data_IF_323790407292
#
_entry.id   IF_323790407292
#
_cell.length_a   1.000
_cell.length_b   1.000
_cell.length_c   1.000
_cell.angle_alpha   90.00
_cell.angle_beta   90.00
_cell.angle_gamma   90.00
#
_symmetry.space_group_name_H-M   'P 1'
#
loop_
_entity.id
_entity.type
_entity.pdbx_description
1 polymer ?
#
# COMPACT_ATOMS: atom_id res chain seq x y z
N UNK A 1 -15.71 16.42 4.85
CA UNK A 1 -14.08 16.25 4.33
C UNK A 1 -13.17 16.97 3.76
N UNK A 2 -11.99 16.18 3.43
CA UNK A 2 -10.56 17.27 2.80
C UNK A 2 -11.25 16.84 1.11
N UNK A 3 -10.84 17.87 1.01
CA UNK A 3 -10.85 17.83 -1.22
C UNK A 3 -9.12 17.16 -1.18
N UNK A 4 -9.14 16.44 -1.81
CA UNK A 4 -7.45 15.87 -2.81
C UNK A 4 -7.74 15.88 -4.26
N UNK A 5 -6.58 16.31 -4.65
CA UNK A 5 -5.62 16.48 -6.08
C UNK A 5 -5.58 14.88 -6.74
N UNK A 6 -5.47 13.93 -5.93
CA UNK A 6 -5.57 12.74 -6.18
C UNK A 6 -6.20 11.74 -5.57
N UNK A 7 -6.80 10.33 -5.91
CA UNK A 7 -6.48 9.62 -5.35
C UNK A 7 -5.82 8.45 -5.44
N UNK A 8 -5.17 7.54 -4.66
CA UNK A 8 -3.91 6.35 -5.13
C UNK A 8 -4.49 5.11 -4.42
N UNK A 9 -5.02 4.24 -5.22
CA UNK A 9 -5.44 2.58 -4.84
C UNK A 9 -4.24 1.72 -5.01
N UNK A 10 -4.01 1.37 -3.53
CA UNK A 10 -3.07 0.12 -3.15
C UNK A 10 -1.55 0.64 -2.21
N UNK A 11 -1.61 0.38 -1.76
CA UNK A 11 -0.20 0.51 -0.53
C UNK A 11 0.87 0.00 -1.22
N UNK A 12 0.77 -0.71 -2.33
CA UNK A 12 1.93 -1.60 -3.30
C UNK A 12 3.23 -0.27 -3.50
N UNK A 13 4.63 -1.08 -4.28
CA UNK A 13 5.70 -0.73 -4.36
C UNK A 13 5.27 0.57 -5.59
N UNK A 14 4.49 0.70 -6.23
CA UNK A 14 4.34 1.62 -6.96
C UNK A 14 3.18 2.73 -6.60
N UNK A 15 2.10 2.26 -6.12
CA UNK A 15 0.94 3.47 -5.16
C UNK A 15 1.63 3.89 -3.96
N UNK A 16 2.65 3.48 -3.03
CA UNK A 16 3.28 4.64 -2.18
C UNK A 16 4.50 5.25 -2.72
N UNK A 17 4.62 4.88 -3.88
CA UNK A 17 6.18 5.52 -4.43
C UNK A 17 5.28 6.78 -5.53
N UNK A 18 3.97 6.75 -5.67
CA UNK A 18 3.28 7.63 -6.63
C UNK A 18 2.90 8.46 -5.63
N UNK A 19 2.10 8.09 -4.64
CA UNK A 19 1.62 8.64 -3.55
C UNK A 19 2.58 9.70 -2.81
N UNK A 20 3.74 9.02 -2.56
CA UNK A 20 4.83 10.21 -2.00
C UNK A 20 5.40 11.09 -2.85
N UNK A 21 5.68 10.89 -4.24
CA UNK A 21 6.23 11.93 -4.89
C UNK A 21 5.01 12.82 -5.18
N UNK A 22 3.66 12.65 -5.48
CA UNK A 22 2.46 13.43 -5.35
C UNK A 22 2.77 14.81 -4.54
N UNK A 23 3.10 13.53 -2.68
CA UNK A 23 2.72 14.52 -2.36
C UNK A 23 4.37 15.33 -1.44
N UNK A 24 5.21 15.02 -2.52
CA UNK A 24 6.54 15.78 -2.59
C UNK A 24 6.20 17.48 -3.51
N UNK A 25 5.35 17.30 -4.45
CA UNK A 25 5.31 17.93 -5.28
C UNK A 25 3.85 18.53 -4.92
N UNK A 26 3.50 18.86 -3.44
CA UNK A 26 2.27 19.69 -2.67
C UNK A 26 1.43 19.28 -3.06
N UNK A 27 0.59 18.20 -3.37
CA UNK A 27 -0.91 17.93 -4.12
C UNK A 27 -1.24 17.09 -2.36
N UNK A 28 -2.73 17.37 -2.24
CA UNK A 28 -3.15 16.22 -1.41
C UNK A 28 -3.98 15.41 -2.18
N UNK A 29 -3.18 14.10 -1.44
CA UNK A 29 -3.65 12.73 -1.53
C UNK A 29 -4.17 11.60 -0.89
N UNK A 30 -5.31 10.96 -1.69
CA UNK A 30 -5.91 9.85 -0.77
C UNK A 30 -5.52 8.50 -0.75
N UNK A 31 -4.66 7.91 -0.38
CA UNK A 31 -3.91 6.39 -0.29
C UNK A 31 -4.82 5.11 0.36
N UNK A 32 -5.31 4.82 -0.58
CA UNK A 32 -6.40 3.62 -0.08
C UNK A 32 -5.42 2.20 0.16
N UNK A 33 -5.82 1.69 1.51
CA UNK A 33 -5.76 0.20 1.13
C UNK A 33 -6.76 -0.73 1.86
N UNK A 34 -6.59 -2.43 1.20
CA UNK A 34 -7.92 -2.63 1.86
C UNK A 34 -7.53 -3.32 4.03
N UNK A 35 -6.40 -3.29 4.61
CA UNK A 35 -6.16 -3.73 5.56
C UNK A 35 -4.61 -3.16 6.13
N UNK A 36 -4.66 -2.57 7.31
CA UNK A 36 -3.29 -2.06 7.77
C UNK A 36 -2.26 -3.23 7.76
N UNK A 37 -2.31 -4.63 7.42
CA UNK A 37 -1.67 -5.98 7.63
C UNK A 37 -1.35 -5.80 6.10
N UNK A 38 -1.85 -4.59 5.35
CA UNK A 38 -0.88 -4.87 3.75
C UNK A 38 -0.03 -3.39 3.31
N UNK A 39 0.40 -2.59 4.22
CA UNK A 39 0.83 -1.46 4.28
C UNK A 39 2.36 -2.37 3.76
N UNK A 40 2.78 -1.38 2.85
CA UNK A 40 3.90 -1.95 1.96
C UNK A 40 4.07 -2.74 0.78
N UNK A 41 2.55 -3.21 0.72
CA UNK A 41 2.17 -4.20 -0.49
C UNK A 41 2.98 -5.98 -0.41
N UNK A 42 2.33 -6.41 -0.83
CA UNK A 42 2.92 -8.01 -1.42
C UNK A 42 4.98 -7.95 -1.63
N UNK A 43 5.49 -7.33 -1.31
CA UNK A 43 6.82 -6.77 -1.75
C UNK A 43 7.30 -7.21 0.22
N UNK A 44 6.57 -6.40 0.95
CA UNK A 44 7.01 -6.02 2.28
C UNK A 44 6.13 -7.32 2.93
N UNK A 45 4.77 -7.90 3.19
CA UNK A 45 3.88 -8.57 3.66
C UNK A 45 4.14 -10.36 3.18
N UNK A 46 4.28 -10.66 1.92
CA UNK A 46 4.29 -12.18 1.61
C UNK A 46 4.99 -12.58 0.53
N UNK A 47 6.27 -11.41 0.30
CA UNK A 47 6.95 -11.93 -1.60
C UNK A 47 8.13 -11.87 -0.38
N UNK A 48 9.06 -10.61 -1.50
CA UNK A 48 10.48 -10.74 -1.33
C UNK A 48 11.05 -10.38 0.23
N UNK A 49 10.71 -9.64 1.29
CA UNK A 49 11.05 -9.56 2.82
C UNK A 49 10.82 -11.35 3.15
N UNK A 50 9.63 -11.72 3.04
CA UNK A 50 9.38 -13.23 3.80
C UNK A 50 10.32 -14.15 3.27
N UNK A 51 10.79 -13.84 2.00
CA UNK A 51 11.44 -14.91 0.98
C UNK A 51 12.79 -14.88 1.27
N UNK A 52 13.39 -13.91 1.58
CA UNK A 52 14.85 -13.50 1.43
C UNK A 52 15.08 -13.66 3.23
N UNK A 53 14.47 -13.37 4.11
CA UNK A 53 14.57 -13.63 5.66
C UNK A 53 14.69 -14.92 5.80
N UNK A 54 13.41 -15.71 5.55
CA UNK A 54 13.54 -17.61 5.45
C UNK A 54 14.46 -17.97 4.54
N UNK A 55 14.94 -17.78 3.46
CA UNK A 55 16.23 -17.71 3.02
C UNK A 55 17.22 -18.07 3.76
N UNK A 56 17.36 -16.75 4.34
CA UNK A 56 18.86 -16.68 4.98
C UNK A 56 19.05 -17.36 6.08
N UNK A 57 17.93 -18.00 7.64
CA UNK A 57 17.56 -18.55 8.06
C UNK A 57 17.61 -19.73 7.90
N UNK A 58 17.09 -20.31 6.80
CA UNK A 58 17.56 -21.73 6.54
C UNK A 58 19.43 -21.77 6.05
N UNK A 59 19.86 -21.26 5.37
CA UNK A 59 21.30 -21.57 4.77
C UNK A 59 21.94 -21.40 6.49
N UNK A 60 21.96 -20.44 7.49
CA UNK A 60 22.64 -20.22 8.49
C UNK A 60 22.10 -21.79 9.22
N UNK A 61 21.06 -22.31 9.36
CA UNK A 61 20.49 -23.44 9.95
C UNK A 61 21.58 -24.74 9.02
N UNK A 62 21.11 -24.63 8.20
CA UNK A 62 22.45 -26.08 7.25
C UNK A 62 23.16 -26.08 7.49
N UNK A 63 24.06 -25.08 7.73
CA UNK A 63 25.77 -24.25 7.71
C UNK A 63 26.32 -24.71 9.49
N UNK A 64 25.12 -24.24 10.03
CA UNK A 64 25.11 -25.27 12.12
C UNK A 64 24.95 -26.92 11.70
N UNK A 65 24.06 -27.32 10.99
CA UNK A 65 23.74 -28.75 11.07
C UNK A 65 22.73 -29.06 12.26
N UNK A 66 22.43 -30.27 13.17
CA UNK A 66 22.08 -30.82 14.13
C UNK A 66 20.94 -31.85 13.91
N UNK A 67 20.71 -32.33 14.62
CA UNK A 67 18.91 -33.17 15.10
C UNK A 67 18.24 -32.54 14.46
N UNK A 68 17.25 -33.80 14.16
CA UNK A 68 15.47 -32.76 13.52
C UNK A 68 14.71 -31.54 14.62
N UNK A 69 14.54 -31.85 15.88
CA UNK A 69 14.79 -31.04 17.34
C UNK A 69 15.25 -29.72 16.96
N UNK A 70 16.42 -29.59 17.34
CA UNK A 70 17.33 -27.89 16.77
C UNK A 70 17.00 -27.36 15.60
N UNK A 71 16.86 -28.41 14.25
CA UNK A 71 16.51 -27.56 13.05
C UNK A 71 15.04 -27.05 13.04
N UNK A 72 14.46 -27.92 13.73
CA UNK A 72 12.66 -27.40 14.14
C UNK A 72 12.71 -26.25 14.76
N UNK A 73 13.69 -25.95 15.78
CA UNK A 73 13.30 -24.89 17.01
C UNK A 73 14.00 -23.54 16.13
N UNK A 74 15.18 -23.61 15.35
CA UNK A 74 15.97 -22.36 14.36
C UNK A 74 14.73 -22.34 13.33
N UNK A 75 13.65 -23.31 12.86
CA UNK A 75 12.75 -22.95 12.03
C UNK A 75 11.93 -21.92 12.38
N UNK A 76 11.14 -22.60 13.94
CA UNK A 76 10.19 -21.78 14.58
C UNK A 76 10.40 -20.04 15.08
N UNK A 77 12.06 -19.80 15.03
CA UNK A 77 12.33 -18.87 15.24
C UNK A 77 12.99 -18.09 13.87
N UNK A 78 13.25 -18.42 12.89
CA UNK A 78 12.74 -17.75 11.81
C UNK A 78 11.66 -17.50 10.88
N UNK A 79 10.46 -17.81 11.81
CA UNK A 79 9.06 -17.74 11.03
C UNK A 79 9.04 -16.31 12.21
N UNK A 80 9.86 -16.60 13.27
CA UNK A 80 9.23 -15.36 14.35
C UNK A 80 9.48 -14.27 13.45
N UNK A 81 11.23 -14.33 13.80
CA UNK A 81 12.30 -13.52 12.80
C UNK A 81 11.44 -12.83 11.66
N UNK A 82 10.75 -13.49 11.19
CA UNK A 82 10.24 -12.71 9.24
C UNK A 82 9.28 -12.17 10.05
N UNK A 83 8.16 -12.63 11.11
CA UNK A 83 7.28 -11.70 11.38
C UNK A 83 7.71 -10.32 11.72
N UNK A 84 8.56 -10.27 13.25
CA UNK A 84 9.12 -9.10 13.38
C UNK A 84 9.35 -8.19 12.26
N UNK A 85 10.23 -8.99 11.30
CA UNK A 85 10.91 -8.21 10.20
C UNK A 85 10.05 -7.47 9.13
N UNK A 86 8.64 -8.11 8.93
CA UNK A 86 7.69 -7.70 7.89
C UNK A 86 6.86 -6.72 8.91
N UNK A 87 6.29 -7.01 10.51
CA UNK A 87 5.92 -5.88 11.11
C UNK A 87 6.23 -4.59 11.26
N UNK A 88 7.73 -4.49 11.69
CA UNK A 88 8.94 -3.83 11.86
C UNK A 88 8.45 -2.54 10.42
N UNK A 89 8.69 -3.09 9.32
CA UNK A 89 8.39 -2.60 7.97
C UNK A 89 7.29 -2.39 7.30
N UNK A 90 6.26 -2.82 7.75
CA UNK A 90 4.81 -2.93 7.27
C UNK A 90 4.65 -1.01 8.30
N UNK A 91 4.77 -0.60 9.26
CA UNK A 91 4.69 0.74 10.62
C UNK A 91 5.64 1.43 9.58
N UNK A 92 6.66 1.01 9.37
CA UNK A 92 7.85 2.18 8.57
C UNK A 92 7.30 2.75 7.31
N UNK A 93 6.79 2.06 6.73
CA UNK A 93 6.08 1.90 5.36
C UNK A 93 4.73 2.90 5.73
N UNK A 94 3.68 2.59 6.13
CA UNK A 94 3.21 3.37 6.80
C UNK A 94 3.49 5.15 7.32
N UNK A 95 4.21 5.43 8.62
CA UNK A 95 4.38 6.26 8.80
C UNK A 95 4.85 7.40 7.74
N UNK A 96 6.00 6.74 6.78
CA UNK A 96 6.25 7.49 5.95
C UNK A 96 5.41 8.01 5.06
N UNK A 97 4.09 7.84 5.03
CA UNK A 97 3.60 8.41 4.24
C UNK A 97 2.07 9.29 4.87
N UNK A 98 1.71 8.69 6.41
CA UNK A 98 0.93 8.76 7.28
C UNK A 98 0.90 10.06 7.93
N UNK A 99 2.59 9.97 7.74
CA UNK A 99 3.01 11.21 8.46
C UNK A 99 2.83 12.56 8.29
N UNK A 100 2.76 12.84 6.69
CA UNK A 100 2.86 13.97 5.88
C UNK A 100 1.72 14.62 5.89
N UNK A 101 1.46 16.20 6.05
CA UNK A 101 0.66 16.80 6.28
C UNK A 101 -0.36 16.96 5.25
N UNK A 102 0.06 16.45 4.01
CA UNK A 102 -0.94 16.23 2.51
C UNK A 102 -1.22 15.10 2.13
N UNK A 103 -1.06 13.35 2.88
CA UNK A 103 -1.44 12.87 2.45
C UNK A 103 -2.01 11.95 3.66
N UNK A 104 -3.56 11.28 3.36
CA UNK A 104 -4.68 10.47 4.14
C UNK A 104 -4.51 9.25 3.75
N UNK A 105 -4.56 8.64 4.98
CA UNK A 105 -4.05 7.21 4.36
C UNK A 105 -5.47 6.20 4.58
N UNK A 106 -6.24 5.50 4.05
CA UNK A 106 -7.51 5.29 4.55
C UNK A 106 -7.37 3.41 4.26
N UNK A 107 -8.31 3.28 4.95
CA UNK A 107 -8.43 1.61 5.76
C UNK A 107 -9.60 1.22 4.61
N UNK A 108 -9.38 0.31 3.57
CA UNK A 108 -10.84 0.33 2.64
C UNK A 108 -10.51 -0.69 1.31
N UNK A 109 -12.11 -1.05 0.71
CA UNK A 109 -11.64 -1.08 -0.70
C UNK A 109 -11.96 0.02 -1.54
N UNK A 110 -11.32 0.53 -2.24
CA UNK A 110 -11.99 1.17 -3.38
C UNK A 110 -12.37 0.57 -4.68
N UNK A 111 -13.50 1.36 -5.10
CA UNK A 111 -13.99 0.63 -6.75
C UNK A 111 -14.26 2.06 -7.43
N UNK A 112 -14.14 1.79 -8.56
CA UNK A 112 -14.46 3.05 -9.77
C UNK A 112 -15.76 2.68 -9.65
N UNK A 113 -17.22 3.78 -9.42
CA UNK A 113 -18.71 3.52 -8.87
C UNK A 113 -18.88 3.57 -10.73
N UNK A 114 -18.47 4.18 -11.71
CA UNK A 114 -18.70 4.97 -12.70
C UNK A 114 -17.45 4.40 -13.62
N UNK A 115 -17.63 3.10 -14.61
CA UNK A 115 -16.69 3.25 -15.68
C UNK A 115 -16.70 4.49 -16.84
N UNK A 116 -15.94 5.29 -17.07
CA UNK A 116 -15.72 6.35 -17.64
C UNK A 116 -16.05 5.74 -19.72
N UNK A 117 -17.05 6.82 -20.24
CA UNK A 117 -16.98 7.32 -20.94
C UNK A 117 -17.24 9.11 -20.90
N UNK A 118 -17.10 9.99 -21.43
CA UNK A 118 -16.79 10.37 -22.58
C UNK A 118 -15.71 11.37 -23.31
N UNK A 119 -15.59 12.17 -23.55
CA UNK A 119 -16.31 12.90 -24.46
C UNK A 119 -15.37 13.22 -25.77
N UNK A 120 -16.31 13.93 -26.99
CA UNK A 120 -15.80 14.26 -28.74
C UNK A 120 -16.06 16.01 -27.96
N UNK A 121 -14.11 16.27 -27.87
CA UNK A 121 -14.69 17.76 -27.79
C UNK A 121 -12.21 18.37 -27.15
N UNK A 122 -11.75 18.93 -27.46
CA UNK A 122 -11.02 19.65 -27.73
C UNK A 122 -9.96 19.45 -26.31
N UNK A 123 -9.11 18.72 -26.28
CA UNK A 123 -7.47 18.75 -25.70
C UNK A 123 -7.05 19.41 -24.48
N UNK A 124 -6.70 18.21 -23.65
CA UNK A 124 -5.42 18.67 -22.94
C UNK A 124 -4.91 16.88 -22.70
N UNK A 125 -2.97 17.42 -22.06
CA UNK A 125 -1.97 16.15 -22.36
C UNK A 125 -2.14 15.98 -20.22
N UNK A 126 -1.85 14.71 -20.02
CA UNK A 126 -0.87 13.88 -20.22
C UNK A 126 -0.92 12.44 -19.29
N UNK A 127 -0.18 11.54 -20.14
CA UNK A 127 0.38 11.02 -19.06
C UNK A 127 -0.74 9.64 -17.97
N UNK A 128 -0.17 7.98 -18.08
CA UNK A 128 -1.26 7.30 -17.23
C UNK A 128 -0.36 6.69 -16.14
N UNK A 129 -0.73 6.08 -14.97
CA UNK A 129 -2.16 6.10 -14.57
C UNK A 129 -2.57 6.82 -13.30
N UNK A 130 -2.50 8.26 -13.56
CA UNK A 130 -2.78 9.32 -12.51
C UNK A 130 -4.09 9.61 -12.21
N UNK A 131 -5.07 8.50 -11.46
CA UNK A 131 -6.38 9.49 -11.31
C UNK A 131 -6.85 10.68 -10.45
N UNK A 132 -6.27 11.99 -11.08
CA UNK A 132 -6.98 12.96 -10.78
C UNK A 132 -8.23 13.18 -11.58
N UNK A 133 -9.31 12.74 -10.69
CA UNK A 133 -10.75 12.31 -11.67
C UNK A 133 -11.50 13.67 -10.88
N UNK A 134 -12.36 14.21 -11.91
CA UNK A 134 -13.68 15.13 -11.74
C UNK A 134 -14.36 13.80 -11.51
N UNK A 135 -14.06 12.40 -11.60
CA UNK A 135 -15.53 11.20 -12.00
C UNK A 135 -15.12 10.62 -9.87
N UNK A 136 -15.94 9.88 -9.98
CA UNK A 136 -16.18 9.87 -8.49
C UNK A 136 -15.62 8.21 -8.19
N UNK A 137 -15.07 8.45 -7.08
CA UNK A 137 -14.69 7.06 -6.76
C UNK A 137 -15.29 6.72 -4.93
N UNK A 138 -16.15 5.19 -5.41
CA UNK A 138 -16.63 4.66 -4.21
C UNK A 138 -15.49 4.20 -3.17
N UNK A 139 -15.70 4.55 -1.77
CA UNK A 139 -14.66 3.82 -0.55
C UNK A 139 -15.55 3.06 0.16
N UNK A 140 -15.59 1.33 0.26
CA UNK A 140 -15.76 0.69 1.02
C UNK A 140 -15.30 0.59 2.34
N UNK A 141 -15.45 1.58 2.92
CA UNK A 141 -14.52 1.67 4.25
C UNK A 141 -15.54 0.57 5.24
N UNK A 142 -14.53 0.56 7.01
CA UNK A 142 -15.60 -0.06 7.60
C UNK A 142 -16.26 0.44 8.46
N UNK A 143 -15.84 1.46 8.35
CA UNK A 143 -16.94 3.33 9.05
C UNK A 143 -18.08 2.96 8.00
N UNK A 144 -19.61 3.17 8.54
CA UNK A 144 -20.46 3.24 6.91
C UNK A 144 -20.65 5.00 6.64
N UNK A 145 -19.58 5.62 5.56
CA UNK A 145 -19.74 6.53 5.06
C UNK A 145 -19.24 5.96 3.72
N UNK A 146 -20.23 6.20 2.90
CA UNK A 146 -19.54 6.06 1.85
C UNK A 146 -19.05 7.47 1.03
N UNK A 147 -17.86 7.06 0.83
CA UNK A 147 -17.23 8.36 -0.05
C UNK A 147 -17.43 8.70 -1.26
N UNK A 148 -18.24 9.73 -1.61
CA UNK A 148 -18.32 10.43 -2.98
C UNK A 148 -17.81 11.49 -3.03
N UNK A 149 -16.70 11.42 -4.76
CA UNK A 149 -15.90 12.34 -4.77
C UNK A 149 -16.52 13.10 -6.06
N UNK A 150 -17.08 14.04 -5.25
CA UNK A 150 -17.97 14.94 -6.72
C UNK A 150 -16.92 16.10 -7.01
N UNK A 151 -16.51 16.60 -7.74
CA UNK A 151 -16.71 17.90 -8.19
C UNK A 151 -17.45 18.69 -9.05
N UNK A 152 -17.92 19.93 -8.07
CA UNK A 152 -18.56 21.35 -8.77
C UNK A 152 -17.84 21.75 -9.54
N UNK A 153 -17.99 22.29 -10.94
CA UNK A 153 -17.46 23.27 -11.49
C UNK A 153 -17.49 24.59 -10.96
#
# INVERSE_FOLDING_TARGET
MRKVDAAVIGFGKGGKALAGALAAAGKMVALVEKSPKRYGGTCINVACIPTKSLVHSAALSAAQGGTFDERAARYAAAIDEKDRVTGLLRGKNYHKLADLPNVEVVDGTASFVNSFPPCTGAASRTAAPVFAAPGELALDTPREENYCYHHKL
#
